data_IF_503964192906
#
_entry.id   IF_503964192906
#
_cell.length_a   1.000
_cell.length_b   1.000
_cell.length_c   1.000
_cell.angle_alpha   90.00
_cell.angle_beta   90.00
_cell.angle_gamma   90.00
#
_symmetry.space_group_name_H-M   'P 1'
#
loop_
_entity.id
_entity.type
_entity.pdbx_description
1 polymer ?
#
# COMPACT_ATOMS: atom_id res chain seq x y z
N UNK A 1 4.16 -5.11 12.75
CA UNK A 1 4.81 -6.48 12.19
C UNK A 1 3.25 -6.84 11.79
N UNK A 2 3.19 -7.60 10.36
CA UNK A 2 2.23 -7.93 10.02
C UNK A 2 2.32 -9.95 10.83
N UNK A 3 0.93 -10.11 11.37
CA UNK A 3 0.49 -11.51 12.20
C UNK A 3 0.85 -12.96 11.19
N UNK A 4 1.16 -12.70 10.14
CA UNK A 4 1.30 -13.71 9.38
C UNK A 4 2.45 -13.11 8.88
N UNK A 5 3.44 -14.35 8.25
CA UNK A 5 4.20 -14.78 7.56
C UNK A 5 3.88 -15.07 6.34
N UNK A 6 3.85 -14.08 4.75
CA UNK A 6 3.97 -14.42 3.57
C UNK A 6 2.15 -14.16 3.48
N UNK A 7 1.19 -13.94 4.18
CA UNK A 7 -0.13 -13.69 4.68
C UNK A 7 -0.81 -12.87 3.29
N UNK A 8 -0.17 -11.77 2.79
CA UNK A 8 -0.33 -11.16 1.67
C UNK A 8 0.01 -11.53 0.70
N UNK A 9 0.93 -12.48 -0.28
CA UNK A 9 0.64 -13.43 -0.97
C UNK A 9 -0.14 -14.19 -0.97
N UNK A 10 -0.68 -15.08 -0.18
CA UNK A 10 -2.14 -15.78 -0.38
C UNK A 10 -2.70 -15.09 -1.06
N UNK A 11 -3.38 -13.82 -0.37
CA UNK A 11 -4.95 -13.24 -0.63
C UNK A 11 -4.79 -12.46 -1.84
N UNK A 12 -3.81 -11.96 -2.57
CA UNK A 12 -2.70 -11.83 -3.86
C UNK A 12 -3.47 -12.94 -4.97
N UNK A 13 -3.06 -14.56 -4.26
CA UNK A 13 -3.51 -15.20 -5.22
C UNK A 13 -4.97 -15.57 -5.37
N UNK A 14 -5.86 -15.48 -4.93
CA UNK A 14 -7.14 -16.06 -4.31
C UNK A 14 -8.22 -14.72 -4.68
N UNK A 15 -9.00 -14.95 -5.09
CA UNK A 15 -10.64 -14.38 -4.63
C UNK A 15 -11.17 -14.72 -3.49
N UNK A 16 -10.93 -14.15 -2.27
CA UNK A 16 -10.94 -14.75 -0.70
C UNK A 16 -12.32 -14.41 -0.90
N UNK A 17 -13.85 -15.44 -0.46
CA UNK A 17 -14.98 -15.33 -0.79
C UNK A 17 -15.55 -15.89 0.74
N UNK A 18 -14.12 -16.07 1.45
CA UNK A 18 -14.13 -17.00 3.19
C UNK A 18 -15.07 -15.44 3.74
N UNK A 19 -15.97 -15.23 4.81
CA UNK A 19 -15.96 -14.51 5.80
C UNK A 19 -15.66 -13.30 6.25
N UNK A 20 -13.78 -13.26 6.11
CA UNK A 20 -13.18 -12.29 6.90
C UNK A 20 -13.33 -10.94 5.71
N UNK A 21 -13.17 -11.30 4.14
CA UNK A 21 -12.94 -10.55 3.27
C UNK A 21 -14.33 -9.86 2.69
N UNK A 22 -15.78 -10.23 2.78
CA UNK A 22 -16.68 -9.57 2.87
C UNK A 22 -16.72 -8.45 4.15
N UNK A 23 -16.89 -8.64 5.49
CA UNK A 23 -16.86 -8.54 6.50
C UNK A 23 -15.86 -7.31 6.57
N UNK A 24 -14.97 -6.90 6.25
CA UNK A 24 -13.74 -5.81 5.95
C UNK A 24 -14.23 -4.95 4.58
N UNK A 25 -14.84 -5.60 3.54
CA UNK A 25 -15.16 -5.22 2.51
C UNK A 25 -16.45 -4.11 2.93
N UNK A 26 -17.20 -4.47 3.64
CA UNK A 26 -18.74 -4.31 3.86
C UNK A 26 -18.34 -2.76 5.24
N UNK A 27 -17.46 -2.73 6.29
CA UNK A 27 -17.10 -2.11 6.81
C UNK A 27 -16.33 -0.89 6.19
N UNK A 28 -15.64 -1.23 5.42
CA UNK A 28 -14.90 -0.09 4.79
C UNK A 28 -15.15 0.81 4.10
N UNK A 29 -16.33 0.23 3.04
CA UNK A 29 -17.29 0.93 2.08
C UNK A 29 -18.36 1.41 3.44
N UNK A 30 -19.04 0.83 4.12
CA UNK A 30 -19.53 1.36 5.31
C UNK A 30 -19.10 3.07 6.05
N UNK A 31 -17.36 2.86 6.01
CA UNK A 31 -17.26 4.46 6.57
C UNK A 31 -16.50 5.26 5.62
N UNK A 32 -16.25 4.98 4.56
CA UNK A 32 -16.52 5.75 3.43
C UNK A 32 -17.77 6.35 2.71
N UNK A 33 -18.63 5.98 3.13
CA UNK A 33 -20.44 6.12 2.75
C UNK A 33 -20.53 7.31 4.09
N UNK A 34 -20.26 6.93 5.47
CA UNK A 34 -20.14 8.62 6.46
C UNK A 34 -19.44 9.03 6.31
N UNK A 35 -18.39 9.25 5.53
CA UNK A 35 -17.70 10.36 4.99
C UNK A 35 -18.32 10.99 3.93
N UNK A 36 -19.67 11.01 3.58
CA UNK A 36 -20.08 11.40 2.41
C UNK A 36 -19.84 10.99 1.11
N UNK A 37 -18.93 9.89 0.82
CA UNK A 37 -18.81 9.54 -0.82
C UNK A 37 -19.97 8.83 -1.22
N UNK A 38 -20.51 8.89 -2.56
CA UNK A 38 -21.69 8.27 -3.15
C UNK A 38 -21.64 6.79 -3.35
N UNK A 39 -22.14 5.99 -3.30
CA UNK A 39 -21.62 4.13 -3.11
C UNK A 39 -21.43 3.57 -4.31
N UNK A 40 -21.15 4.25 -5.58
CA UNK A 40 -19.97 3.76 -6.96
C UNK A 40 -18.92 4.27 -6.19
N UNK A 41 -18.31 5.42 -6.15
CA UNK A 41 -16.69 6.50 -5.52
C UNK A 41 -16.52 5.11 -4.09
N UNK A 42 -17.27 5.25 -3.25
CA UNK A 42 -17.35 4.74 -1.87
C UNK A 42 -16.26 3.08 -2.39
N UNK A 43 -17.04 2.23 -3.26
CA UNK A 43 -16.95 0.92 -3.77
C UNK A 43 -15.46 0.93 -4.11
N UNK A 44 -15.65 1.97 -4.96
CA UNK A 44 -14.12 2.37 -6.44
C UNK A 44 -13.16 2.66 -5.37
N UNK A 45 -13.36 3.51 -4.73
CA UNK A 45 -12.00 3.65 -3.30
C UNK A 45 -11.78 2.33 -2.39
N UNK A 46 -12.41 1.90 -2.15
CA UNK A 46 -12.21 0.17 -1.23
C UNK A 46 -11.32 -0.79 -2.02
N UNK A 47 -11.82 -1.05 -3.66
CA UNK A 47 -10.93 -1.74 -4.11
C UNK A 47 -9.97 -1.32 -5.19
N UNK A 48 -10.16 -0.05 -5.37
CA UNK A 48 -9.15 0.09 -6.74
C UNK A 48 -7.83 1.21 -5.67
N UNK A 49 -7.81 1.62 -4.48
CA UNK A 49 -6.87 1.93 -3.68
C UNK A 49 -7.16 1.83 -2.25
N UNK A 50 -8.05 1.51 -1.48
CA UNK A 50 -7.69 0.92 -0.11
C UNK A 50 -6.83 -0.49 0.05
N UNK A 51 -7.71 -1.19 -0.66
CA UNK A 51 -7.46 -3.00 -1.10
C UNK A 51 -6.43 -2.99 -1.39
N UNK A 52 -6.13 -2.67 -2.87
CA UNK A 52 -4.73 -2.80 -3.33
C UNK A 52 -3.41 -2.21 -2.70
N UNK A 53 -3.90 -0.75 -2.04
CA UNK A 53 -2.60 -0.51 -1.64
C UNK A 53 -2.00 -0.95 -0.56
N UNK A 54 -3.43 -1.21 0.59
CA UNK A 54 -2.55 -2.62 2.06
C UNK A 54 -2.19 -3.59 1.36
N UNK A 55 -2.43 -4.09 0.38
CA UNK A 55 -2.14 -5.31 0.37
C UNK A 55 -0.75 -5.19 -0.56
N UNK A 56 -0.20 -4.26 -1.56
CA UNK A 56 0.85 -4.25 -2.38
C UNK A 56 1.68 -3.74 -0.99
N UNK A 57 1.41 -2.73 -0.14
CA UNK A 57 2.67 -2.58 0.71
C UNK A 57 3.13 -3.77 1.82
N UNK A 58 1.78 -4.52 2.27
CA UNK A 58 2.30 -5.79 2.85
C UNK A 58 3.11 -6.83 2.24
N UNK A 59 2.62 -6.89 1.09
CA UNK A 59 3.64 -7.55 0.12
C UNK A 59 5.40 -7.47 0.27
N UNK A 60 5.13 -5.67 -0.26
CA UNK A 60 6.92 -4.80 0.23
C UNK A 60 7.59 -5.36 1.47
N UNK A 61 6.27 -5.48 2.57
CA UNK A 61 6.79 -5.41 4.04
C UNK A 61 7.23 -6.80 3.91
N UNK A 62 6.65 -8.13 3.55
CA UNK A 62 6.90 -9.12 4.05
C UNK A 62 8.20 -10.15 3.53
N UNK A 63 8.76 -8.94 1.87
CA UNK A 63 9.63 -9.36 1.04
C UNK A 63 10.89 -8.51 1.38
N UNK A 64 10.76 -7.73 2.12
CA UNK A 64 11.53 -6.28 2.88
C UNK A 64 13.18 -7.19 3.04
N UNK A 65 13.49 -7.42 2.33
CA UNK A 65 15.47 -8.14 3.14
C UNK A 65 16.21 -6.79 3.29
N UNK A 66 17.00 -6.48 4.11
CA UNK A 66 18.23 -4.87 3.87
C UNK A 66 19.17 -5.24 2.92
N UNK A 67 19.20 -6.16 2.55
CA UNK A 67 20.75 -6.20 1.47
C UNK A 67 19.86 -6.13 0.24
N UNK A 68 18.25 -6.19 -0.18
CA UNK A 68 17.99 -5.83 -1.47
C UNK A 68 17.82 -4.46 -1.23
N UNK A 69 17.69 -3.77 -0.17
CA UNK A 69 17.56 -2.28 -0.04
C UNK A 69 18.65 -1.93 -0.52
N UNK A 70 19.88 -1.96 -0.05
CA UNK A 70 21.04 -1.32 -0.63
C UNK A 70 21.43 -1.52 -2.07
N UNK A 71 21.14 -2.94 -2.51
CA UNK A 71 21.20 -2.75 -4.24
C UNK A 71 20.41 -2.34 -5.09
N UNK A 72 19.10 -1.62 -4.40
CA UNK A 72 18.28 -0.68 -4.98
C UNK A 72 18.82 0.21 -4.80
N UNK A 73 19.21 0.76 -3.53
CA UNK A 73 19.69 2.55 -3.52
C UNK A 73 20.89 2.59 -4.39
N UNK A 74 22.12 1.46 -4.54
CA UNK A 74 23.36 1.31 -5.20
C UNK A 74 22.50 2.09 -6.93
N UNK A 75 21.72 0.25 -7.63
CA UNK A 75 21.18 1.30 -8.97
C UNK A 75 20.52 2.51 -9.32
N UNK A 76 19.49 3.08 -8.29
CA UNK A 76 19.40 4.62 -8.64
C UNK A 76 20.30 5.36 -8.56
N UNK A 77 20.90 5.40 -7.59
CA UNK A 77 22.30 6.46 -7.79
C UNK A 77 23.03 6.66 -8.96
N UNK A 78 23.14 5.39 -10.03
CA UNK A 78 23.99 5.38 -11.15
C UNK A 78 23.36 6.66 -12.01
N UNK A 79 24.04 6.88 -12.75
CA UNK A 79 23.55 8.35 -13.88
C UNK A 79 22.81 7.74 -15.16
N UNK A 80 22.25 6.64 -14.97
CA UNK A 80 21.21 5.95 -15.77
C UNK A 80 20.14 6.09 -15.33
N UNK A 81 19.84 6.71 -14.24
CA UNK A 81 18.59 7.08 -13.97
C UNK A 81 18.40 8.97 -13.14
N UNK A 82 18.60 9.15 -13.93
CA UNK A 82 18.24 10.87 -13.68
C UNK A 82 17.43 11.52 -12.85
N UNK A 83 16.06 10.71 -12.79
CA UNK A 83 15.22 11.38 -11.74
C UNK A 83 15.27 10.47 -10.35
N UNK A 84 16.09 9.48 -10.18
CA UNK A 84 16.36 8.62 -8.97
C UNK A 84 17.21 9.04 -8.47
N UNK A 85 18.59 9.68 -9.86
CA UNK A 85 20.13 10.02 -9.10
C UNK A 85 20.26 11.03 -8.28
N UNK A 86 19.02 11.82 -8.21
CA UNK A 86 18.34 13.24 -7.55
C UNK A 86 18.77 12.75 -5.42
N UNK A 87 19.43 13.40 -5.03
CA UNK A 87 19.83 13.08 -3.27
C UNK A 87 18.71 13.19 -3.03
N UNK A 88 17.80 14.18 -2.80
CA UNK A 88 16.36 14.41 -2.10
C UNK A 88 15.37 12.61 -2.35
N UNK A 89 15.50 12.54 -3.53
CA UNK A 89 15.01 10.16 -3.93
C UNK A 89 15.73 9.39 -2.87
N UNK A 90 17.13 8.99 -3.43
CA UNK A 90 16.96 8.42 -2.74
C UNK A 90 17.31 8.50 -1.19
N UNK A 91 17.65 9.17 -0.66
CA UNK A 91 17.03 9.60 0.81
C UNK A 91 15.60 9.12 1.34
N UNK A 92 14.82 9.37 0.00
CA UNK A 92 13.25 8.62 0.85
C UNK A 92 12.68 7.32 0.10
N UNK A 93 13.63 6.72 -0.46
CA UNK A 93 13.33 5.40 -0.90
C UNK A 93 13.99 4.42 0.49
N UNK A 94 14.19 5.13 1.77
CA UNK A 94 14.74 3.92 2.74
C UNK A 94 13.35 2.62 3.09
N UNK A 95 13.76 1.82 2.85
CA UNK A 95 13.12 0.38 2.37
C UNK A 95 12.23 -0.03 3.51
N UNK A 96 12.35 0.72 4.93
CA UNK A 96 11.65 -0.07 6.20
C UNK A 96 11.06 1.16 6.43
N UNK A 97 10.02 2.24 6.17
CA UNK A 97 9.37 3.07 7.10
C UNK A 97 7.90 2.76 6.56
N UNK A 98 7.34 1.43 6.50
CA UNK A 98 6.34 1.11 6.48
C UNK A 98 4.79 1.97 6.55
N UNK A 99 5.11 1.99 7.95
CA UNK A 99 4.04 2.71 8.71
C UNK A 99 3.81 4.30 8.29
N UNK A 100 5.32 5.14 7.52
CA UNK A 100 4.98 6.53 7.11
C UNK A 100 4.95 6.05 5.78
N UNK A 101 4.46 5.40 5.27
CA UNK A 101 4.21 4.89 3.76
C UNK A 101 2.87 4.55 3.87
N UNK A 102 2.35 4.04 4.69
CA UNK A 102 0.85 3.35 5.04
C UNK A 102 0.01 4.87 5.17
N UNK A 103 0.63 5.88 6.28
CA UNK A 103 -0.23 7.17 6.86
C UNK A 103 0.01 8.14 5.66
N UNK A 104 1.23 7.82 4.63
CA UNK A 104 1.30 9.29 4.20
C UNK A 104 0.00 8.89 2.69
N UNK A 105 -0.35 7.69 2.70
CA UNK A 105 -0.88 7.58 1.47
C UNK A 105 -2.22 7.11 1.50
N UNK A 106 -2.72 6.77 3.00
CA UNK A 106 -4.12 6.87 3.27
C UNK A 106 -4.88 8.26 3.34
N UNK A 107 -4.14 8.63 3.93
CA UNK A 107 -4.84 10.16 4.72
C UNK A 107 -5.42 10.95 3.77
N UNK A 108 -4.86 11.29 2.51
CA UNK A 108 -5.09 12.05 1.40
C UNK A 108 -5.81 11.27 0.30
N UNK A 109 -5.69 10.18 0.56
CA UNK A 109 -7.52 8.64 -0.20
C UNK A 109 -8.20 8.82 0.28
N UNK A 110 -8.56 9.24 1.98
CA UNK A 110 -9.08 9.62 2.52
C UNK A 110 -10.29 11.05 2.83
N UNK A 111 -9.49 11.74 2.58
CA UNK A 111 -9.58 13.28 2.85
C UNK A 111 -9.69 13.67 1.18
N UNK A 112 -9.82 13.23 -0.26
CA UNK A 112 -9.84 14.20 -1.13
C UNK A 112 -11.38 13.88 -1.70
N UNK A 113 -11.56 15.32 -1.77
CA UNK A 113 -13.30 15.99 -2.44
C UNK A 113 -13.85 14.57 -3.24
N UNK A 114 -15.26 14.68 -2.98
CA UNK A 114 -16.50 13.84 -3.62
C UNK A 114 -16.53 13.95 -4.75
#
# INVERSE_FOLDING_TARGET
>A
MPAHRDGARLVNGLVTTGPPTPVFADASIGALKELGRDPKKAVRLHHWSVFSFVLGLTIEQQAHEPVRADSLRAAVTSSLYPSLSRAETSTHLRAADFDERFTFVLRPLLNAPG
#
